data_IF_552219498227
#
_entry.id   IF_552219498227
#
_cell.length_a   1.000
_cell.length_b   1.000
_cell.length_c   1.000
_cell.angle_alpha   90.00
_cell.angle_beta   90.00
_cell.angle_gamma   90.00
#
_symmetry.space_group_name_H-M   'P 1'
#
loop_
_entity.id
_entity.type
_entity.pdbx_description
1 polymer ?
#
# COMPACT_ATOMS: atom_id res chain seq x y z
N UNK A 1 -38.53 40.86 -29.60
CA UNK A 1 -39.85 40.56 -28.31
C UNK A 1 -38.97 40.39 -26.86
N UNK A 2 -38.69 41.50 -26.45
CA UNK A 2 -38.82 42.19 -24.66
C UNK A 2 -37.39 41.19 -24.11
N UNK A 3 -36.78 41.41 -23.80
CA UNK A 3 -35.77 40.95 -22.20
C UNK A 3 -36.80 41.23 -20.87
N UNK A 4 -36.49 40.72 -19.94
CA UNK A 4 -37.01 41.36 -18.89
C UNK A 4 -35.52 41.45 -17.84
N UNK A 5 -35.20 42.48 -17.25
CA UNK A 5 -34.23 42.97 -16.32
C UNK A 5 -34.63 42.33 -15.39
N UNK A 6 -33.50 42.33 -14.42
CA UNK A 6 -33.76 42.79 -12.60
C UNK A 6 -33.55 41.26 -11.68
N UNK A 7 -32.13 40.84 -11.81
CA UNK A 7 -31.80 40.62 -10.48
C UNK A 7 -30.69 41.32 -9.67
N UNK A 8 -30.82 42.03 -8.55
CA UNK A 8 -29.42 42.66 -8.04
C UNK A 8 -28.81 41.59 -6.98
N UNK A 9 -27.82 41.73 -6.58
CA UNK A 9 -27.00 40.62 -5.97
C UNK A 9 -27.62 40.84 -4.33
N UNK A 10 -28.00 40.27 -3.73
CA UNK A 10 -28.66 39.93 -2.74
C UNK A 10 -27.61 39.04 -1.47
N UNK A 11 -27.31 40.01 -0.46
CA UNK A 11 -26.94 39.76 0.67
C UNK A 11 -26.00 38.27 0.88
N UNK A 12 -24.95 38.51 1.66
CA UNK A 12 -24.14 37.75 2.74
C UNK A 12 -25.20 36.73 4.01
N UNK A 13 -24.97 35.60 3.44
CA UNK A 13 -25.23 34.99 4.90
C UNK A 13 -24.21 34.32 5.41
N UNK A 14 -24.53 35.13 6.64
CA UNK A 14 -23.58 34.48 7.73
C UNK A 14 -23.31 33.04 7.72
N UNK A 15 -22.25 32.56 7.67
CA UNK A 15 -21.64 31.04 7.61
C UNK A 15 -22.03 30.59 8.94
N UNK A 16 -22.64 29.96 9.84
CA UNK A 16 -23.38 29.55 10.66
C UNK A 16 -21.96 28.13 11.27
N UNK A 17 -21.24 28.60 12.02
CA UNK A 17 -20.20 27.62 12.26
C UNK A 17 -20.78 26.13 13.13
N UNK A 18 -20.55 25.25 12.05
CA UNK A 18 -20.87 24.29 12.82
C UNK A 18 -20.23 23.45 14.14
N UNK A 19 -20.94 23.34 15.23
CA UNK A 19 -20.10 23.05 16.52
C UNK A 19 -19.40 21.97 16.37
N UNK A 20 -17.74 22.24 16.36
CA UNK A 20 -16.97 21.05 16.69
C UNK A 20 -16.72 20.35 17.78
N UNK A 21 -17.90 19.22 17.77
CA UNK A 21 -17.96 18.18 18.50
C UNK A 21 -16.23 17.00 18.61
N UNK A 22 -16.47 17.69 19.55
CA UNK A 22 -14.57 16.82 19.87
C UNK A 22 -15.14 15.46 20.47
N UNK A 23 -14.73 14.13 19.57
CA UNK A 23 -14.64 13.03 19.93
C UNK A 23 -14.07 12.64 21.67
N UNK A 24 -14.97 12.89 22.35
CA UNK A 24 -14.17 12.43 23.72
C UNK A 24 -13.19 11.10 23.45
N UNK A 25 -12.20 11.25 23.22
CA UNK A 25 -11.75 9.81 23.81
C UNK A 25 -11.61 9.40 24.78
N UNK A 26 -12.97 9.26 25.64
CA UNK A 26 -12.81 9.09 27.58
C UNK A 26 -14.07 8.50 27.68
N UNK A 27 -14.83 7.93 26.74
CA UNK A 27 -16.00 7.42 27.06
C UNK A 27 -15.72 5.93 27.31
N UNK A 28 -15.53 5.48 28.65
CA UNK A 28 -15.66 4.19 29.14
C UNK A 28 -16.83 3.24 28.84
N UNK A 29 -16.68 2.05 28.19
CA UNK A 29 -18.09 1.84 27.42
C UNK A 29 -19.15 1.21 29.22
N UNK A 30 -19.97 1.41 29.27
CA UNK A 30 -20.91 1.28 30.10
C UNK A 30 -20.72 -0.35 30.79
N UNK A 31 -20.79 -0.63 31.80
CA UNK A 31 -19.98 -2.10 31.90
C UNK A 31 -21.56 -3.05 32.40
N UNK A 32 -22.44 -2.67 31.91
CA UNK A 32 -23.67 -3.20 31.77
C UNK A 32 -24.95 -3.61 30.69
N UNK A 33 -23.83 -3.74 29.42
CA UNK A 33 -24.70 -3.49 28.19
C UNK A 33 -25.12 -4.93 27.74
N UNK A 34 -24.86 -6.50 28.44
CA UNK A 34 -24.42 -7.46 28.23
C UNK A 34 -25.96 -8.00 28.69
N UNK A 35 -26.77 -7.59 28.65
CA UNK A 35 -28.39 -8.31 29.05
C UNK A 35 -29.09 -7.91 28.91
N UNK A 36 -29.80 -7.94 27.75
CA UNK A 36 -31.38 -7.02 27.52
C UNK A 36 -32.26 -8.07 27.48
N UNK A 37 -33.51 -7.73 28.81
CA UNK A 37 -34.54 -8.83 29.05
C UNK A 37 -33.86 -10.06 29.56
N UNK A 38 -33.06 -10.45 30.21
CA UNK A 38 -32.91 -11.94 30.76
C UNK A 38 -31.71 -12.86 29.45
N UNK A 39 -31.98 -11.92 28.37
CA UNK A 39 -30.72 -12.77 27.62
C UNK A 39 -29.43 -12.02 27.17
N UNK A 40 -28.26 -13.31 27.63
CA UNK A 40 -27.12 -12.56 27.19
C UNK A 40 -26.80 -11.74 25.70
N UNK A 41 -25.94 -11.10 25.58
CA UNK A 41 -26.58 -10.22 24.04
C UNK A 41 -24.86 -10.89 23.88
N UNK A 42 -24.97 -11.93 22.99
CA UNK A 42 -23.53 -12.55 22.36
C UNK A 42 -22.83 -11.77 21.54
N UNK A 43 -23.48 -10.84 20.63
CA UNK A 43 -21.97 -9.65 19.88
C UNK A 43 -21.52 -8.59 20.59
N UNK A 44 -22.15 -8.50 22.10
CA UNK A 44 -21.99 -7.46 22.66
C UNK A 44 -20.63 -7.91 23.71
N UNK A 45 -21.13 -8.91 24.64
CA UNK A 45 -19.82 -9.87 24.63
C UNK A 45 -18.64 -9.97 23.50
N UNK A 46 -18.72 -10.77 22.35
CA UNK A 46 -17.86 -10.90 21.55
C UNK A 46 -16.85 -9.53 21.22
N UNK A 47 -17.70 -8.41 20.83
CA UNK A 47 -16.83 -7.03 20.70
C UNK A 47 -16.20 -6.60 21.54
N UNK A 48 -16.97 -6.57 23.05
CA UNK A 48 -15.78 -6.50 24.38
C UNK A 48 -14.79 -7.64 24.62
N UNK A 49 -15.08 -8.73 24.49
CA UNK A 49 -14.05 -9.72 24.33
C UNK A 49 -12.76 -9.63 23.56
N UNK A 50 -13.02 -9.32 22.21
CA UNK A 50 -12.03 -9.09 21.21
C UNK A 50 -11.60 -7.65 21.88
N UNK A 51 -12.34 -6.58 22.05
CA UNK A 51 -11.41 -5.12 22.50
C UNK A 51 -10.44 -5.61 23.70
N UNK A 52 -10.65 -5.95 24.76
CA UNK A 52 -10.08 -6.47 25.93
C UNK A 52 -8.65 -7.16 25.73
N UNK A 53 -8.76 -8.26 24.55
CA UNK A 53 -7.80 -9.03 23.74
C UNK A 53 -6.76 -8.00 23.25
N UNK A 54 -7.52 -7.02 22.45
CA UNK A 54 -6.51 -6.21 21.41
C UNK A 54 -5.40 -5.15 22.29
N UNK A 55 -6.31 -5.01 23.45
CA UNK A 55 -5.62 -4.29 24.56
C UNK A 55 -4.60 -4.89 25.27
N UNK A 56 -5.34 -5.92 25.92
CA UNK A 56 -3.81 -7.04 26.25
C UNK A 56 -2.59 -7.24 25.86
N UNK A 57 -2.90 -7.42 24.28
CA UNK A 57 -1.85 -7.48 23.17
C UNK A 57 -1.05 -6.12 22.45
N UNK A 58 -1.53 -4.81 22.84
CA UNK A 58 -0.76 -3.76 22.35
C UNK A 58 -1.24 -3.64 21.37
N UNK A 59 -2.60 -4.11 20.82
CA UNK A 59 -2.92 -3.95 19.44
C UNK A 59 -3.85 -3.05 18.89
N UNK A 60 -4.68 -2.19 19.82
CA UNK A 60 -5.58 -1.65 19.47
C UNK A 60 -4.84 -0.35 18.64
N UNK A 61 -5.96 0.02 17.63
CA UNK A 61 -5.49 0.86 16.93
C UNK A 61 -6.36 2.25 16.44
N UNK A 62 -6.41 3.06 15.88
CA UNK A 62 -7.15 4.16 16.58
C UNK A 62 -7.04 5.06 14.98
N UNK A 63 -8.08 5.33 14.34
CA UNK A 63 -8.10 6.09 13.47
C UNK A 63 -7.57 7.74 14.19
N UNK A 64 -6.30 8.30 13.31
CA UNK A 64 -6.18 9.85 13.75
C UNK A 64 -6.27 11.06 12.64
N UNK A 65 -6.91 12.11 12.99
CA UNK A 65 -7.17 13.27 12.39
C UNK A 65 -5.96 13.85 12.20
N UNK A 66 -6.07 14.19 10.87
CA UNK A 66 -4.78 14.64 10.25
C UNK A 66 -4.81 16.32 10.67
N UNK A 67 -5.61 16.64 10.70
CA UNK A 67 -5.58 18.59 11.39
C UNK A 67 -5.66 18.45 12.84
N UNK A 68 -5.71 17.72 13.45
CA UNK A 68 -5.43 17.84 15.04
C UNK A 68 -3.70 17.98 15.18
N UNK A 69 -2.69 16.89 14.35
CA UNK A 69 -1.82 16.58 15.27
C UNK A 69 -0.74 17.15 15.61
N UNK A 70 -0.33 18.83 14.93
CA UNK A 70 0.62 19.45 14.58
C UNK A 70 1.60 19.41 13.81
N UNK A 71 1.48 18.29 13.55
CA UNK A 71 2.85 17.36 12.61
C UNK A 71 3.11 18.48 11.36
N UNK A 72 4.89 19.03 11.22
CA UNK A 72 5.42 19.75 10.32
C UNK A 72 6.26 18.67 9.15
N UNK A 73 6.84 17.50 10.18
CA UNK A 73 7.90 16.06 9.19
C UNK A 73 6.77 15.28 8.94
N UNK A 74 6.07 14.51 8.05
CA UNK A 74 5.42 13.31 7.42
C UNK A 74 6.08 12.37 6.83
N UNK A 75 6.82 11.26 7.75
CA UNK A 75 7.59 10.33 7.29
C UNK A 75 6.94 8.77 7.51
N UNK A 76 5.15 8.69 7.58
CA UNK A 76 4.77 7.87 7.87
C UNK A 76 3.33 7.74 6.35
N UNK A 77 3.41 8.66 5.40
CA UNK A 77 2.59 8.89 4.40
C UNK A 77 3.66 8.06 3.12
N UNK A 78 3.06 7.43 2.16
CA UNK A 78 3.34 6.78 1.38
C UNK A 78 3.43 8.20 -0.14
N UNK A 79 2.97 8.97 0.02
CA UNK A 79 3.45 10.18 -1.34
C UNK A 79 4.35 10.74 -1.58
N UNK A 80 5.49 9.69 -1.83
CA UNK A 80 6.96 9.43 -2.82
C UNK A 80 7.10 10.88 -3.40
N UNK A 81 6.13 11.25 -4.06
CA UNK A 81 6.75 12.21 -4.77
C UNK A 81 6.48 13.76 -4.37
N UNK A 82 5.55 13.47 -3.52
CA UNK A 82 4.90 14.66 -2.83
C UNK A 82 3.77 15.33 -3.88
N UNK A 83 3.31 14.64 -4.55
CA UNK A 83 2.02 15.36 -5.91
C UNK A 83 0.61 15.33 -4.91
N UNK A 84 0.70 15.14 -3.97
CA UNK A 84 -1.32 15.18 -3.72
C UNK A 84 -1.65 16.50 -3.17
N UNK A 85 -0.78 17.63 -3.41
CA UNK A 85 -0.94 18.51 -3.41
C UNK A 85 -0.68 19.41 -4.96
N UNK A 86 -0.30 18.91 -5.52
CA UNK A 86 0.67 19.16 -6.86
C UNK A 86 -0.91 20.35 -7.39
N UNK A 87 -0.34 21.65 -7.76
CA UNK A 87 -1.43 22.17 -8.73
C UNK A 87 -2.02 21.56 -9.73
N UNK A 88 -1.30 20.79 -10.39
CA UNK A 88 -1.41 20.01 -11.93
C UNK A 88 -2.13 18.97 -11.61
N UNK A 89 -1.84 18.40 -10.83
CA UNK A 89 -2.54 17.17 -10.04
C UNK A 89 -4.20 17.83 -9.80
N UNK A 90 -4.12 18.54 -8.60
CA UNK A 90 -5.62 18.82 -8.63
C UNK A 90 -5.95 19.30 -10.12
N UNK A 91 -5.52 20.12 -10.81
CA UNK A 91 -6.17 20.83 -11.67
C UNK A 91 -6.43 19.36 -12.56
N UNK A 92 -5.88 18.55 -13.06
CA UNK A 92 -6.11 17.32 -13.67
C UNK A 92 -7.33 16.78 -13.30
N UNK A 93 -7.48 16.35 -11.78
CA UNK A 93 -8.54 15.59 -10.88
C UNK A 93 -10.11 17.21 -10.98
N UNK A 94 -10.03 18.24 -11.11
CA UNK A 94 -11.17 19.01 -11.23
C UNK A 94 -11.54 18.98 -12.97
N UNK A 95 -10.33 19.28 -13.80
CA UNK A 95 -10.71 18.87 -15.11
C UNK A 95 -11.44 17.30 -15.68
N UNK A 96 -10.84 16.39 -14.76
CA UNK A 96 -11.95 15.14 -14.96
C UNK A 96 -13.25 15.17 -14.34
N UNK A 97 -13.32 15.66 -12.87
CA UNK A 97 -14.75 15.98 -12.27
C UNK A 97 -16.01 16.46 -13.21
N UNK A 98 -15.25 17.74 -14.27
CA UNK A 98 -15.55 18.38 -14.92
C UNK A 98 -16.66 18.08 -16.21
N UNK A 99 -15.51 17.04 -16.56
CA UNK A 99 -15.91 16.29 -17.83
C UNK A 99 -16.66 15.36 -17.48
N UNK A 100 -16.39 14.26 -16.82
CA UNK A 100 -16.91 12.99 -16.45
C UNK A 100 -18.28 12.85 -15.16
N UNK A 101 -17.85 14.13 -14.55
CA UNK A 101 -18.79 13.98 -13.69
C UNK A 101 -17.98 13.33 -12.30
N UNK A 102 -18.95 13.56 -10.81
CA UNK A 102 -18.35 13.50 -9.84
C UNK A 102 -17.85 11.60 -9.50
N UNK A 103 -18.70 10.47 -9.98
CA UNK A 103 -18.48 9.21 -9.87
C UNK A 103 -18.85 8.54 -11.51
N UNK A 104 -17.76 7.70 -11.33
CA UNK A 104 -18.24 6.62 -12.63
C UNK A 104 -19.72 6.01 -13.20
N UNK A 105 -20.65 6.39 -12.15
CA UNK A 105 -22.01 5.80 -11.72
C UNK A 105 -22.55 4.32 -12.39
N UNK A 106 -21.06 3.53 -12.58
CA UNK A 106 -21.97 2.04 -13.21
C UNK A 106 -20.26 1.53 -12.95
N UNK A 107 -20.43 -0.11 -13.08
CA UNK A 107 -19.38 -0.70 -13.59
C UNK A 107 -18.73 -0.13 -15.07
N UNK A 108 -17.81 -0.50 -14.92
CA UNK A 108 -16.77 -0.58 -15.75
C UNK A 108 -17.07 -0.86 -17.53
N UNK A 109 -18.02 -1.94 -17.15
CA UNK A 109 -18.98 -2.46 -18.12
C UNK A 109 -20.16 -2.51 -18.23
N UNK A 110 -20.37 -1.58 -18.17
CA UNK A 110 -22.03 -0.74 -18.28
C UNK A 110 -21.85 0.82 -18.60
N UNK A 111 -21.86 1.46 -18.02
CA UNK A 111 -21.36 2.67 -18.34
C UNK A 111 -20.71 3.86 -17.52
N UNK A 112 -19.65 3.25 -16.62
CA UNK A 112 -18.12 3.93 -15.69
C UNK A 112 -17.25 3.46 -16.33
N UNK A 113 -17.17 3.88 -17.70
CA UNK A 113 -16.27 3.50 -18.69
C UNK A 113 -15.70 5.33 -18.64
N UNK A 114 -14.85 5.87 -18.85
CA UNK A 114 -14.81 7.40 -19.10
C UNK A 114 -13.71 7.42 -19.84
N UNK A 115 -13.51 8.58 -20.17
CA UNK A 115 -11.89 9.06 -21.28
C UNK A 115 -10.97 9.27 -20.45
N UNK A 116 -10.91 9.65 -19.26
CA UNK A 116 -9.89 9.86 -18.05
C UNK A 116 -9.02 8.49 -17.52
N UNK A 117 -10.11 7.31 -17.98
CA UNK A 117 -9.55 5.35 -17.73
C UNK A 117 -8.74 5.40 -18.63
N UNK A 118 -9.16 5.64 -19.65
CA UNK A 118 -8.80 4.87 -21.15
C UNK A 118 -7.54 5.45 -21.19
N UNK A 119 -7.59 6.84 -20.97
CA UNK A 119 -6.03 7.59 -21.38
C UNK A 119 -5.03 7.19 -19.94
N UNK A 120 -5.42 6.98 -18.70
CA UNK A 120 -4.37 6.40 -17.57
C UNK A 120 -4.09 5.36 -17.90
N UNK A 121 -5.14 4.54 -18.77
CA UNK A 121 -4.54 2.67 -18.76
C UNK A 121 -3.28 2.84 -19.75
N UNK A 122 -3.73 4.09 -20.86
CA UNK A 122 -2.57 4.05 -22.32
C UNK A 122 -1.62 4.35 -21.82
N UNK A 123 -1.20 5.67 -20.86
CA UNK A 123 -0.13 6.32 -20.44
C UNK A 123 0.91 4.92 -19.11
N UNK A 124 -0.03 4.20 -18.52
CA UNK A 124 0.53 3.68 -17.59
C UNK A 124 1.28 2.36 -18.21
N UNK A 125 0.75 1.94 -18.75
CA UNK A 125 1.20 1.05 -20.06
C UNK A 125 2.13 1.37 -20.77
N UNK A 126 2.26 2.73 -21.07
CA UNK A 126 3.85 3.19 -22.42
C UNK A 126 4.77 3.20 -21.02
N UNK A 127 4.45 4.20 -20.36
CA UNK A 127 5.55 4.29 -18.75
C UNK A 127 5.87 3.28 -18.59
N UNK A 128 5.24 1.92 -17.75
CA UNK A 128 6.05 0.72 -17.55
C UNK A 128 6.62 -0.14 -18.43
N UNK A 129 6.32 -0.21 -20.07
CA UNK A 129 6.36 -0.87 -20.44
C UNK A 129 5.88 -2.15 -21.14
N UNK A 130 4.62 -2.18 -20.67
CA UNK A 130 3.06 -3.33 -20.62
C UNK A 130 2.99 -2.49 -21.83
N UNK A 131 1.97 -3.83 -22.53
CA UNK A 131 1.27 -3.61 -23.80
C UNK A 131 -0.11 -3.12 -23.69
N UNK A 132 -0.67 -3.48 -22.07
CA UNK A 132 -1.92 -2.84 -21.69
C UNK A 132 -2.21 -2.94 -20.37
N UNK A 133 -2.55 -2.17 -20.41
CA UNK A 133 -3.26 -1.56 -18.33
C UNK A 133 -4.65 -1.71 -17.98
N UNK A 134 -5.21 -2.45 -16.92
CA UNK A 134 -6.79 -2.37 -16.18
C UNK A 134 -6.84 -1.60 -15.55
N UNK A 135 -7.49 -0.53 -15.08
CA UNK A 135 -7.68 0.29 -13.63
C UNK A 135 -8.80 -0.26 -13.17
N UNK A 136 -8.56 -0.18 -12.11
CA UNK A 136 -9.49 -0.84 -10.74
C UNK A 136 -9.47 0.59 -9.34
N UNK A 137 -10.60 0.59 -8.87
CA UNK A 137 -11.13 1.01 -7.86
C UNK A 137 -9.98 1.29 -6.43
N UNK A 138 -9.12 0.55 -6.44
CA UNK A 138 -7.90 0.62 -5.38
C UNK A 138 -6.73 -0.60 -6.31
N UNK A 139 -5.63 -0.63 -5.72
CA UNK A 139 -4.29 -1.68 -5.86
C UNK A 139 -4.66 -3.18 -4.73
N UNK A 140 -5.59 -2.58 -4.17
CA UNK A 140 -6.29 -3.96 -3.30
C UNK A 140 -6.91 -4.43 -4.11
N UNK A 141 -7.78 -3.89 -4.87
CA UNK A 141 -8.89 -4.82 -5.53
C UNK A 141 -8.08 -5.29 -7.07
N UNK A 142 -6.93 -4.36 -7.68
CA UNK A 142 -6.47 -4.97 -8.73
C UNK A 142 -5.77 -6.29 -8.44
N UNK A 143 -4.80 -6.76 -7.02
CA UNK A 143 -4.50 -7.69 -6.94
C UNK A 143 -5.08 -9.08 -6.46
N UNK A 144 -6.78 -8.84 -5.85
CA UNK A 144 -7.99 -9.52 -5.48
C UNK A 144 -8.12 -9.73 -6.96
N UNK A 145 -8.47 -9.19 -8.60
CA UNK A 145 -9.22 -9.39 -9.15
C UNK A 145 -8.14 -10.52 -9.87
N UNK A 146 -6.44 -9.84 -9.82
CA UNK A 146 -5.51 -10.61 -10.80
C UNK A 146 -5.14 -12.66 -10.19
N UNK A 147 -5.12 -12.41 -8.37
CA UNK A 147 -5.55 -13.65 -7.92
C UNK A 147 -6.47 -14.85 -8.20
N UNK A 148 -7.33 -13.86 -8.27
CA UNK A 148 -8.98 -14.82 -8.16
C UNK A 148 -9.24 -15.16 -9.97
N UNK A 149 -8.46 -14.56 -10.45
CA UNK A 149 -8.66 -14.41 -12.06
C UNK A 149 -7.41 -15.26 -13.08
N UNK A 150 -6.75 -15.71 -11.82
CA UNK A 150 -5.23 -16.75 -12.69
C UNK A 150 -5.73 -18.19 -11.68
N UNK A 151 -6.16 -17.66 -10.29
CA UNK A 151 -6.04 -18.97 -9.38
C UNK A 151 -7.05 -19.58 -9.56
N UNK A 152 -7.42 -20.73 -10.51
CA UNK A 152 -7.59 -21.79 -10.52
C UNK A 152 -7.90 -23.17 -10.13
N UNK A 153 -8.87 -24.31 -9.93
CA UNK A 153 -7.82 -25.82 -9.54
C UNK A 153 -6.49 -26.31 -9.73
N UNK A 154 -6.17 -25.93 -11.42
CA UNK A 154 -5.18 -26.40 -12.17
C UNK A 154 -4.20 -25.24 -12.01
N UNK A 155 -3.67 -24.48 -11.05
CA UNK A 155 -2.95 -23.36 -10.93
C UNK A 155 -2.49 -23.77 -9.28
N UNK A 156 -1.40 -24.03 -9.15
CA UNK A 156 -0.41 -22.98 -7.98
C UNK A 156 0.13 -21.94 -7.94
N UNK A 157 -0.08 -21.22 -6.72
CA UNK A 157 0.45 -19.96 -6.87
C UNK A 157 1.59 -20.33 -5.91
N UNK A 158 2.58 -19.82 -5.91
CA UNK A 158 3.81 -19.77 -4.79
C UNK A 158 4.15 -18.18 -4.82
N UNK A 159 4.04 -18.18 -3.22
CA UNK A 159 4.13 -17.07 -2.82
C UNK A 159 5.17 -16.50 -1.81
N UNK A 160 5.66 -15.43 -1.86
CA UNK A 160 6.69 -15.05 -0.89
C UNK A 160 5.87 -14.84 0.62
N UNK A 161 6.72 -15.35 1.58
CA UNK A 161 5.87 -14.99 2.88
C UNK A 161 5.89 -13.57 3.48
N UNK A 162 6.26 -12.69 2.69
CA UNK A 162 6.24 -11.11 2.99
C UNK A 162 5.17 -10.46 2.00
N UNK A 163 4.59 -11.23 1.43
CA UNK A 163 4.01 -10.13 0.42
C UNK A 163 2.93 -9.62 1.08
N UNK A 164 1.92 -8.71 0.68
CA UNK A 164 1.38 -7.93 0.95
C UNK A 164 -0.50 -8.61 1.02
N UNK A 165 -1.13 -7.46 2.34
CA UNK A 165 -2.20 -8.59 2.39
C UNK A 165 -3.06 -8.84 1.45
N UNK A 166 -3.38 -7.62 0.36
CA UNK A 166 -4.39 -7.63 -0.63
C UNK A 166 -3.67 -8.97 -1.53
N UNK A 167 -2.57 -9.07 -1.72
CA UNK A 167 -2.05 -10.60 -2.33
C UNK A 167 -2.59 -12.13 -1.50
N UNK A 168 -2.04 -11.72 -0.71
CA UNK A 168 -2.69 -13.59 0.81
C UNK A 168 -4.13 -12.91 0.56
N UNK A 169 -5.06 -11.87 0.40
CA UNK A 169 -6.88 -11.77 0.36
C UNK A 169 -7.00 -12.53 -0.98
N UNK A 170 -6.30 -12.20 -1.99
CA UNK A 170 -6.72 -12.35 -3.43
C UNK A 170 -6.44 -14.29 -3.10
N UNK A 171 -5.73 -14.29 -2.99
CA UNK A 171 -4.67 -16.33 -2.90
C UNK A 171 -6.47 -17.24 -1.85
N UNK A 172 -6.14 -16.35 -0.67
CA UNK A 172 -7.49 -17.18 -0.24
C UNK A 172 -8.79 -16.74 -0.83
N UNK A 173 -9.49 -16.16 -1.48
CA UNK A 173 -10.37 -16.23 -2.62
C UNK A 173 -10.29 -16.80 -3.71
N UNK A 174 -8.84 -17.14 -4.07
CA UNK A 174 -8.74 -18.50 -5.35
C UNK A 174 -8.63 -19.31 -5.12
N UNK A 175 -8.99 -20.13 -6.10
CA UNK A 175 -9.27 -21.80 -6.03
C UNK A 175 -8.01 -22.40 -6.14
N UNK A 176 -7.11 -22.12 -6.53
CA UNK A 176 -5.89 -22.49 -6.69
C UNK A 176 -4.96 -23.00 -4.99
N UNK A 177 -4.29 -23.86 -5.33
CA UNK A 177 -3.96 -24.33 -4.36
C UNK A 177 -2.29 -23.09 -4.16
N UNK A 178 -2.17 -22.88 -2.77
CA UNK A 178 -1.06 -21.69 -2.60
C UNK A 178 0.03 -22.43 -1.91
N UNK A 179 1.62 -22.15 -2.41
CA UNK A 179 2.53 -22.57 -1.66
C UNK A 179 3.13 -21.33 -1.29
N UNK A 180 3.30 -21.09 0.14
CA UNK A 180 4.72 -20.23 0.77
C UNK A 180 5.68 -20.24 0.99
N UNK A 181 6.61 -19.43 0.48
CA UNK A 181 8.27 -19.59 0.10
C UNK A 181 9.06 -18.45 1.40
N UNK A 182 9.77 -19.00 1.88
CA UNK A 182 11.03 -18.37 2.62
C UNK A 182 10.76 -16.53 2.08
N UNK A 183 10.74 -15.40 2.43
CA UNK A 183 10.93 -14.36 2.00
C UNK A 183 12.66 -14.53 1.40
N UNK A 184 12.78 -13.87 0.07
CA UNK A 184 13.68 -14.09 -0.77
C UNK A 184 14.21 -15.27 -1.37
N UNK A 185 13.56 -16.50 -1.15
CA UNK A 185 14.07 -17.68 -1.35
C UNK A 185 13.88 -18.18 -2.79
N UNK A 186 14.65 -17.84 -3.82
CA UNK A 186 14.50 -18.44 -4.66
C UNK A 186 14.75 -20.00 -5.19
N UNK A 187 15.54 -20.72 -4.12
CA UNK A 187 15.71 -21.43 -4.19
C UNK A 187 14.26 -22.59 -3.79
N UNK A 188 14.11 -22.21 -2.56
CA UNK A 188 12.39 -22.59 -1.98
C UNK A 188 11.47 -22.71 -3.36
N UNK A 189 11.65 -21.32 -4.18
CA UNK A 189 10.73 -21.36 -5.27
C UNK A 189 10.72 -22.53 -6.17
N UNK A 190 11.86 -22.69 -6.70
CA UNK A 190 12.13 -23.85 -7.57
C UNK A 190 11.89 -25.14 -7.20
N UNK A 191 11.80 -25.21 -6.14
CA UNK A 191 11.89 -26.49 -5.42
C UNK A 191 10.16 -26.75 -5.45
N UNK A 192 9.18 -25.37 -5.04
CA UNK A 192 7.71 -25.75 -5.36
C UNK A 192 6.94 -25.51 -6.62
N UNK A 193 7.89 -25.49 -7.78
CA UNK A 193 7.78 -25.15 -8.78
C UNK A 193 8.06 -26.73 -9.55
N UNK A 194 9.25 -27.44 -9.41
CA UNK A 194 9.56 -28.65 -9.49
C UNK A 194 8.46 -29.90 -8.74
N UNK A 195 8.42 -29.69 -7.66
CA UNK A 195 6.98 -30.74 -7.01
C UNK A 195 5.40 -30.25 -7.40
N UNK A 196 5.50 -29.36 -7.97
CA UNK A 196 3.74 -29.02 -8.84
C UNK A 196 3.36 -30.60 -9.50
N UNK A 197 2.20 -30.58 -9.39
CA UNK A 197 1.59 -31.34 -9.77
C UNK A 197 0.30 -30.32 -10.94
N UNK A 198 0.24 -29.58 -10.26
CA UNK A 198 -0.48 -28.56 -11.04
C UNK A 198 -0.22 -27.76 -13.01
N UNK A 199 -0.94 -27.93 -13.73
CA UNK A 199 -0.07 -27.81 -15.00
C UNK A 199 0.00 -25.89 -15.13
N UNK A 200 -0.29 -25.24 -14.06
CA UNK A 200 0.18 -24.33 -14.63
C UNK A 200 0.57 -23.60 -12.57
N UNK A 201 1.62 -22.55 -12.91
CA UNK A 201 2.22 -22.08 -11.25
C UNK A 201 2.11 -20.31 -12.12
N UNK A 202 1.89 -19.77 -10.80
CA UNK A 202 2.19 -18.65 -10.74
C UNK A 202 3.13 -18.09 -9.59
N UNK A 203 4.32 -17.23 -9.92
CA UNK A 203 5.29 -16.87 -8.57
C UNK A 203 4.31 -15.21 -8.67
N UNK A 204 4.41 -14.91 -7.47
CA UNK A 204 3.98 -13.99 -6.68
C UNK A 204 4.90 -12.82 -5.71
N UNK A 205 5.25 -11.86 -6.30
CA UNK A 205 6.00 -11.31 -4.81
C UNK A 205 5.66 -9.89 -5.11
N UNK A 206 6.06 -8.59 -4.31
CA UNK A 206 6.25 -7.70 -4.32
C UNK A 206 7.93 -7.27 -5.10
N UNK A 207 7.77 -6.01 -5.91
CA UNK A 207 9.24 -5.85 -6.37
C UNK A 207 10.10 -4.97 -5.02
N UNK A 208 9.45 -3.80 -4.54
CA UNK A 208 10.07 -3.48 -3.37
C UNK A 208 8.95 -3.98 -1.92
N UNK A 209 9.35 -4.83 -0.85
CA UNK A 209 8.34 -5.06 -0.20
C UNK A 209 8.04 -4.23 1.03
N UNK A 210 6.40 -3.93 0.94
CA UNK A 210 6.17 -2.78 1.68
C UNK A 210 7.09 -2.62 3.31
N UNK A 211 7.10 -3.56 4.15
CA UNK A 211 7.46 -3.36 5.59
C UNK A 211 9.34 -3.70 5.31
N UNK A 212 9.60 -4.17 4.73
CA UNK A 212 11.39 -4.19 5.23
C UNK A 212 12.01 -3.23 4.30
N UNK A 213 11.72 -3.04 3.06
CA UNK A 213 11.91 -2.06 2.04
C UNK A 213 13.12 -2.55 1.20
N UNK A 214 13.34 -3.92 1.17
CA UNK A 214 14.38 -4.82 0.28
C UNK A 214 14.09 -5.10 -1.09
N UNK A 215 14.29 -5.72 -1.99
CA UNK A 215 13.76 -5.62 -3.24
C UNK A 215 13.93 -7.48 -3.47
N UNK A 216 12.98 -7.49 -4.36
CA UNK A 216 12.71 -9.10 -4.74
C UNK A 216 14.04 -9.32 -5.91
N UNK A 217 14.55 -10.48 -5.82
CA UNK A 217 15.42 -11.07 -7.00
C UNK A 217 14.39 -11.53 -8.43
N UNK A 218 14.00 -10.60 -9.19
CA UNK A 218 13.27 -10.46 -10.20
C UNK A 218 13.89 -11.12 -11.48
N UNK A 219 15.23 -11.12 -11.74
CA UNK A 219 15.72 -11.81 -12.79
C UNK A 219 16.08 -13.07 -12.42
N UNK A 220 16.49 -13.69 -11.50
CA UNK A 220 16.47 -14.98 -11.18
C UNK A 220 14.87 -15.66 -10.95
N UNK A 221 13.81 -15.00 -10.49
CA UNK A 221 12.03 -15.46 -10.67
C UNK A 221 11.90 -15.31 -12.27
N UNK A 222 12.11 -14.59 -12.45
CA UNK A 222 12.12 -14.31 -14.34
C UNK A 222 12.53 -15.83 -14.88
N UNK A 223 14.11 -16.34 -14.27
CA UNK A 223 14.24 -17.33 -15.29
C UNK A 223 13.76 -18.63 -15.13
N UNK A 224 13.73 -18.75 -13.76
CA UNK A 224 12.54 -19.99 -13.33
C UNK A 224 11.04 -20.08 -13.61
N UNK A 225 10.43 -18.72 -14.00
CA UNK A 225 9.17 -18.45 -14.46
C UNK A 225 9.22 -19.05 -16.31
N UNK A 226 10.65 -18.85 -16.74
CA UNK A 226 10.57 -18.95 -18.25
C UNK A 226 11.20 -20.66 -18.19
N UNK A 227 11.82 -20.92 -17.38
CA UNK A 227 12.14 -22.50 -17.34
C UNK A 227 11.16 -23.69 -17.01
N UNK A 228 9.75 -23.26 -16.20
CA UNK A 228 9.35 -23.60 -15.42
C UNK A 228 7.65 -23.62 -16.01
N UNK A 229 7.43 -23.22 -17.10
CA UNK A 229 6.41 -22.24 -17.73
C UNK A 229 5.49 -22.05 -16.51
N UNK A 230 6.47 -21.31 -15.96
CA UNK A 230 5.18 -20.02 -14.83
C UNK A 230 4.90 -18.56 -15.28
N UNK A 231 3.84 -18.22 -15.16
CA UNK A 231 3.80 -16.71 -14.81
C UNK A 231 4.48 -15.74 -13.33
N UNK A 232 5.15 -14.92 -13.60
CA UNK A 232 5.52 -14.01 -12.85
C UNK A 232 4.84 -12.46 -12.03
N UNK A 233 4.20 -12.67 -11.25
CA UNK A 233 3.31 -11.13 -10.84
C UNK A 233 4.03 -10.65 -9.70
N UNK A 234 4.22 -9.13 -10.30
CA UNK A 234 5.18 -8.38 -9.61
C UNK A 234 4.30 -6.59 -8.83
N UNK A 235 4.33 -7.06 -7.51
CA UNK A 235 3.41 -5.91 -6.92
C UNK A 235 4.38 -4.76 -7.18
N UNK A 236 4.76 -3.65 -8.17
CA UNK A 236 5.12 -2.18 -7.95
C UNK A 236 4.65 -1.48 -7.28
N UNK A 237 3.58 -1.62 -6.34
CA UNK A 237 3.35 -0.70 -5.25
C UNK A 237 4.22 0.43 -4.75
N UNK A 238 5.53 0.16 -4.46
CA UNK A 238 6.65 0.63 -4.11
C UNK A 238 7.42 0.67 -4.82
N UNK A 239 7.76 0.34 -5.94
CA UNK A 239 8.54 0.46 -6.80
C UNK A 239 8.15 1.74 -7.99
N UNK A 240 7.13 1.97 -8.58
CA UNK A 240 6.45 2.86 -9.53
C UNK A 240 6.80 4.03 -8.47
N UNK A 241 7.32 5.08 -9.36
CA UNK A 241 7.46 6.42 -8.87
C UNK A 241 8.91 6.31 -8.21
N UNK A 242 9.58 5.42 -7.89
CA UNK A 242 10.43 5.50 -7.04
C UNK A 242 11.61 4.84 -7.59
N UNK A 243 12.02 3.55 -8.34
CA UNK A 243 12.85 2.89 -8.84
C UNK A 243 12.85 3.01 -10.20
N UNK A 244 14.50 3.25 -10.90
CA UNK A 244 14.20 3.32 -12.34
C UNK A 244 14.82 4.64 -12.29
N UNK A 245 15.61 5.21 -13.52
CA UNK A 245 15.85 6.57 -13.81
C UNK A 245 14.69 7.85 -14.20
N UNK A 246 13.46 6.98 -14.48
CA UNK A 246 12.31 7.72 -14.75
C UNK A 246 11.17 7.32 -13.56
N UNK A 247 11.60 6.61 -12.91
CA UNK A 247 10.27 6.22 -11.61
C UNK A 247 9.04 4.76 -12.17
N UNK A 248 9.71 4.18 -13.37
CA UNK A 248 9.08 3.31 -14.24
C UNK A 248 8.93 1.93 -13.46
N UNK A 249 9.34 2.05 -12.29
CA UNK A 249 9.59 0.49 -11.67
C UNK A 249 10.62 -0.75 -11.83
N UNK A 250 10.60 -1.19 -10.91
CA UNK A 250 12.11 -2.18 -10.70
C UNK A 250 11.99 -3.60 -12.12
N UNK A 251 10.78 -4.07 -12.60
CA UNK A 251 10.66 -4.84 -13.92
C UNK A 251 11.25 -3.69 -14.74
N UNK A 252 10.88 -2.82 -14.96
CA UNK A 252 11.30 -1.44 -16.07
C UNK A 252 12.68 -1.36 -15.82
N UNK A 253 12.90 -1.07 -14.49
CA UNK A 253 14.77 -0.59 -14.29
C UNK A 253 15.93 -1.44 -14.85
N UNK A 254 15.05 -3.17 -14.26
CA UNK A 254 15.97 -4.13 -14.48
C UNK A 254 15.87 -4.71 -16.26
N UNK A 255 14.98 -3.89 -16.97
CA UNK A 255 15.32 -4.26 -18.43
C UNK A 255 14.62 -5.45 -18.80
N UNK A 256 13.59 -5.99 -17.65
CA UNK A 256 12.65 -7.26 -17.83
C UNK A 256 11.95 -7.72 -18.95
N UNK A 257 11.51 -6.53 -19.08
CA UNK A 257 10.40 -6.57 -20.40
C UNK A 257 11.16 -6.26 -22.19
N UNK A 258 12.28 -6.37 -21.61
CA UNK A 258 13.14 -6.07 -23.33
C UNK A 258 13.74 -7.61 -23.41
N UNK A 259 13.60 -8.66 -22.60
CA UNK A 259 14.29 -10.05 -22.75
C UNK A 259 13.07 -10.75 -23.01
N UNK A 260 13.47 -12.09 -23.73
CA UNK A 260 12.28 -13.67 -24.02
C UNK A 260 12.27 -13.67 -23.02
N UNK A 261 10.60 -14.20 -22.74
CA UNK A 261 9.87 -14.37 -21.88
C UNK A 261 8.88 -13.18 -20.41
N UNK A 262 9.08 -12.12 -21.58
CA UNK A 262 8.79 -10.58 -20.76
C UNK A 262 7.15 -11.01 -20.71
N UNK A 263 6.64 -12.03 -21.84
CA UNK A 263 5.09 -11.73 -22.00
C UNK A 263 4.54 -13.02 -20.28
N UNK A 264 5.48 -13.22 -19.32
CA UNK A 264 5.34 -14.48 -18.70
C UNK A 264 5.38 -13.40 -17.47
N UNK A 265 5.46 -12.49 -17.67
CA UNK A 265 5.64 -10.62 -16.74
C UNK A 265 3.94 -10.45 -16.35
N UNK A 266 3.57 -9.92 -15.06
CA UNK A 266 2.21 -9.58 -14.69
C UNK A 266 2.51 -8.32 -13.68
N UNK A 267 2.09 -7.37 -14.20
CA UNK A 267 2.51 -5.82 -12.97
C UNK A 267 1.38 -5.30 -12.08
N UNK A 268 1.41 -4.92 -11.27
CA UNK A 268 0.23 -4.87 -10.07
C UNK A 268 1.21 -3.16 -9.37
N UNK A 269 -0.15 -2.12 -9.82
CA UNK A 269 0.60 -1.05 -9.49
C UNK A 269 -0.71 -0.08 -8.42
N UNK A 270 0.08 0.75 -7.47
CA UNK A 270 -1.01 1.44 -6.77
C UNK A 270 -1.21 2.74 -7.10
N UNK A 271 -1.84 3.74 -7.57
CA UNK A 271 -2.40 5.02 -7.69
C UNK A 271 -2.43 5.55 -6.44
N UNK A 272 -2.24 4.58 -5.33
CA UNK A 272 -2.80 5.90 -3.97
C UNK A 272 -1.40 6.01 -3.17
N UNK A 273 -0.04 5.96 -3.72
CA UNK A 273 1.26 6.36 -3.35
C UNK A 273 1.77 7.07 -4.37
N UNK A 274 3.10 7.13 -5.22
CA UNK A 274 3.55 8.01 -5.81
C UNK A 274 2.53 8.87 -7.19
N UNK A 275 1.53 8.36 -7.05
CA UNK A 275 0.59 9.14 -8.06
C UNK A 275 -0.68 9.97 -7.45
N UNK A 276 -0.33 9.91 -6.27
CA UNK A 276 -1.01 10.81 -5.20
C UNK A 276 -2.43 10.91 -5.88
N UNK A 277 -3.42 9.99 -5.89
CA UNK A 277 -4.88 9.44 -6.00
C UNK A 277 -5.57 8.28 -5.36
N UNK A 278 -6.38 7.87 -5.99
CA UNK A 278 -7.44 6.45 -5.37
C UNK A 278 -6.73 5.53 -6.35
N UNK A 279 -6.77 4.15 -6.55
CA UNK A 279 -6.94 3.29 -7.68
C UNK A 279 -5.88 2.30 -7.48
N UNK A 280 -5.83 1.18 -8.22
CA UNK A 280 -4.96 0.45 -8.72
C UNK A 280 -4.81 -0.13 -10.26
N UNK A 281 -3.72 -0.58 -10.72
CA UNK A 281 -3.78 -1.37 -12.06
C UNK A 281 -3.40 -2.36 -12.34
N UNK A 282 -4.11 -3.19 -12.92
CA UNK A 282 -2.62 -4.78 -13.50
C UNK A 282 -3.01 -4.42 -14.73
N UNK A 283 -0.99 -4.71 -15.14
CA UNK A 283 -0.49 -4.69 -16.63
C UNK A 283 0.09 -5.87 -16.98
N UNK A 284 0.28 -6.09 -18.48
CA UNK A 284 0.92 -7.10 -19.00
C UNK A 284 -0.12 -6.89 -20.67
N UNK A 285 -0.19 -8.29 -21.24
CA UNK A 285 -0.28 -8.33 -22.40
C UNK A 285 -2.23 -8.23 -22.35
N UNK A 286 -2.54 -7.42 -23.62
CA UNK A 286 -3.95 -7.79 -24.01
C UNK A 286 -4.52 -8.96 -23.93
N UNK A 287 -3.97 -10.25 -24.28
CA UNK A 287 -4.76 -11.06 -23.65
C UNK A 287 -5.11 -11.12 -22.30
N UNK A 288 -4.09 -10.80 -21.09
CA UNK A 288 -4.55 -10.68 -19.67
C UNK A 288 -5.16 -9.89 -19.81
N UNK A 289 -5.38 -8.36 -20.18
CA UNK A 289 -6.46 -7.41 -20.24
C UNK A 289 -7.72 -8.05 -20.45
N UNK A 290 -8.08 -8.91 -21.31
CA UNK A 290 -9.54 -8.98 -22.42
C UNK A 290 -9.82 -10.15 -21.34
N UNK A 291 -8.75 -11.34 -20.97
CA UNK A 291 -8.89 -11.87 -19.63
C UNK A 291 -9.77 -11.63 -18.48
N UNK A 292 -9.45 -10.55 -17.92
CA UNK A 292 -9.63 -9.78 -16.69
C UNK A 292 -10.68 -8.76 -16.86
N UNK A 293 -10.98 -8.51 -17.81
CA UNK A 293 -12.50 -7.85 -18.27
C UNK A 293 -13.52 -8.40 -18.14
N UNK A 294 -13.21 -9.87 -18.32
CA UNK A 294 -14.52 -10.74 -18.75
C UNK A 294 -14.46 -12.09 -17.30
N UNK A 295 -13.40 -12.07 -16.70
CA UNK A 295 -13.77 -12.41 -15.37
C UNK A 295 -13.39 -12.35 -14.02
N UNK A 296 -12.82 -10.87 -14.02
CA UNK A 296 -12.28 -10.36 -12.54
C UNK A 296 -13.78 -9.70 -12.20
N UNK A 297 -14.12 -10.30 -11.13
CA UNK A 297 -15.14 -10.01 -10.23
C UNK A 297 -15.26 -8.49 -9.54
N UNK A 298 -14.10 -7.98 -9.37
CA UNK A 298 -13.96 -6.22 -9.04
C UNK A 298 -14.22 -5.50 -10.24
N UNK A 299 -13.97 -5.93 -11.34
CA UNK A 299 -14.07 -5.39 -12.59
C UNK A 299 -15.16 -5.02 -12.93
N UNK A 300 -16.21 -6.26 -12.72
CA UNK A 300 -17.69 -6.40 -13.36
C UNK A 300 -18.52 -6.33 -12.30
N UNK A 301 -18.27 -6.05 -10.92
CA UNK A 301 -19.37 -5.67 -9.97
C UNK A 301 -19.07 -4.53 -9.21
N UNK A 302 -17.93 -4.28 -9.21
CA UNK A 302 -17.86 -2.44 -8.52
C UNK A 302 -18.02 -1.86 -9.61
N UNK A 303 -18.09 -0.26 -8.90
CA UNK A 303 -18.43 0.98 -9.83
C UNK A 303 -16.89 0.86 -9.80
N UNK A 304 -17.12 1.74 -11.31
CA UNK A 304 -15.37 2.17 -11.43
C UNK A 304 -15.00 3.19 -10.58
N UNK A 305 -13.65 3.41 -11.15
CA UNK A 305 -12.70 4.56 -10.13
C UNK A 305 -13.79 6.15 -10.76
N UNK A 306 -13.57 6.63 -9.29
CA UNK A 306 -14.16 7.97 -9.89
C UNK A 306 -13.06 8.72 -10.74
N UNK A 307 -13.63 9.64 -11.74
CA UNK A 307 -13.27 10.15 -12.61
C UNK A 307 -12.14 11.01 -12.36
N UNK A 308 -12.54 11.98 -11.22
CA UNK A 308 -11.45 12.76 -10.25
C UNK A 308 -10.19 11.84 -9.90
N UNK A 309 -10.36 11.33 -9.37
CA UNK A 309 -9.26 9.98 -8.96
C UNK A 309 -8.47 9.54 -10.34
N UNK A 310 -8.75 8.89 -11.51
CA UNK A 310 -8.72 8.94 -12.58
C UNK A 310 -7.67 9.63 -12.94
N UNK A 311 -8.50 11.17 -13.35
CA UNK A 311 -7.40 12.59 -13.55
C UNK A 311 -6.17 12.79 -12.96
N UNK A 312 -6.59 12.41 -11.11
CA UNK A 312 -5.48 12.90 -10.35
C UNK A 312 -4.31 12.43 -10.75
N UNK A 313 -4.48 11.01 -11.08
CA UNK A 313 -3.35 9.75 -11.05
C UNK A 313 -2.73 10.25 -12.51
N UNK A 314 -3.22 10.22 -13.64
CA UNK A 314 -2.75 11.40 -14.94
C UNK A 314 -2.23 12.08 -14.50
N UNK A 315 -3.02 13.21 -13.95
CA UNK A 315 -2.07 14.63 -13.67
C UNK A 315 -0.49 14.37 -13.00
N UNK A 316 -0.62 13.34 -12.10
CA UNK A 316 0.80 12.96 -11.14
C UNK A 316 1.48 12.18 -12.30
N UNK A 317 1.29 10.67 -12.95
CA UNK A 317 2.08 10.24 -13.61
C UNK A 317 2.49 11.35 -15.06
N UNK A 318 1.95 12.34 -15.34
CA UNK A 318 2.68 13.12 -16.73
C UNK A 318 3.62 13.84 -15.87
N UNK A 319 3.36 14.53 -14.44
CA UNK A 319 4.65 15.02 -13.32
C UNK A 319 5.75 14.48 -13.27
N UNK A 320 5.40 13.15 -12.96
CA UNK A 320 6.68 12.21 -13.03
C UNK A 320 7.06 11.69 -14.26
N UNK A 321 6.72 11.80 -15.56
CA UNK A 321 7.19 11.69 -16.75
C UNK A 321 7.77 12.79 -17.08
N UNK A 322 7.73 14.32 -16.88
CA UNK A 322 8.19 15.20 -16.98
C UNK A 322 9.29 15.69 -16.11
N UNK A 323 9.36 15.19 -14.74
CA UNK A 323 10.32 15.59 -14.04
C UNK A 323 10.73 14.50 -13.51
N UNK A 324 11.84 13.43 -13.71
CA UNK A 324 11.99 12.08 -13.28
C UNK A 324 12.98 12.36 -11.87
N UNK A 325 13.69 13.47 -12.00
CA UNK A 325 14.61 13.62 -10.83
C UNK A 325 13.72 13.55 -9.44
N UNK A 326 12.39 13.85 -9.75
CA UNK A 326 11.61 13.51 -8.35
C UNK A 326 11.82 12.05 -7.95
N UNK A 327 12.21 10.80 -8.54
CA UNK A 327 12.37 9.56 -8.21
C UNK A 327 13.60 9.66 -7.74
N UNK A 328 14.66 10.45 -8.28
CA UNK A 328 15.82 10.55 -7.88
C UNK A 328 16.13 10.91 -6.25
N UNK A 329 15.57 11.76 -5.93
CA UNK A 329 15.26 12.92 -4.81
C UNK A 329 14.62 11.60 -3.50
N UNK A 330 13.69 11.05 -3.71
CA UNK A 330 13.00 10.20 -3.11
C UNK A 330 13.76 9.37 -2.66
N UNK A 331 15.11 8.44 -3.19
CA UNK A 331 16.22 7.82 -3.03
C UNK A 331 17.22 8.34 -2.12
N UNK A 332 17.52 9.61 -2.87
CA UNK A 332 18.11 10.15 -2.03
C UNK A 332 17.75 10.32 -0.64
N UNK A 333 16.69 11.20 -0.42
CA UNK A 333 15.98 11.02 1.05
C UNK A 333 16.10 9.82 1.62
N UNK A 334 15.68 8.93 1.68
CA UNK A 334 16.06 7.87 2.23
C UNK A 334 17.17 7.10 2.49
N UNK A 335 18.06 7.38 1.47
CA UNK A 335 19.24 6.95 1.97
C UNK A 335 19.77 8.08 3.14
N UNK A 336 19.47 9.13 3.56
CA UNK A 336 20.08 10.19 3.83
C UNK A 336 19.00 10.01 5.44
N UNK A 337 17.57 9.52 5.05
CA UNK A 337 17.57 8.73 6.52
C UNK A 337 17.37 7.26 6.96
N UNK A 338 18.53 6.86 6.06
CA UNK A 338 18.73 5.07 6.90
C UNK A 338 20.18 5.72 7.83
N UNK A 339 20.89 6.63 6.89
CA UNK A 339 22.30 7.01 7.68
C UNK A 339 21.56 7.40 9.62
N UNK A 340 20.66 8.71 9.39
CA UNK A 340 20.19 9.15 10.20
C UNK A 340 19.59 7.89 11.60
N UNK A 341 19.13 7.29 10.74
CA UNK A 341 18.52 5.83 11.83
C UNK A 341 19.15 4.65 12.06
N UNK A 342 20.59 4.54 11.30
CA UNK A 342 21.61 3.77 11.35
C UNK A 342 20.91 2.36 11.52
N UNK A 343 20.56 2.15 9.83
CA UNK A 343 19.88 1.30 9.13
C UNK A 343 20.99 1.20 7.83
N UNK A 344 20.58 -0.19 7.44
CA UNK A 344 20.83 -0.22 5.69
C UNK A 344 19.78 0.43 4.48
N UNK A 345 20.89 1.10 3.77
CA UNK A 345 19.76 2.11 2.94
C UNK A 345 19.11 0.75 1.79
N UNK A 346 17.33 1.25 2.25
CA UNK A 346 16.63 0.26 1.20
C UNK A 346 16.73 0.38 -0.03
N UNK A 347 16.08 -0.68 -0.76
CA UNK A 347 16.37 -0.43 -2.11
C UNK A 347 15.41 0.76 -2.82
N UNK A 348 14.18 1.26 -1.85
CA UNK A 348 13.68 1.95 -2.18
C UNK A 348 13.07 3.19 -1.36
N UNK A 349 11.75 3.72 -1.18
CA UNK A 349 11.68 4.92 -0.67
C UNK A 349 10.95 4.35 1.43
N UNK A 350 11.09 2.76 1.43
CA UNK A 350 10.87 2.38 2.80
C UNK A 350 12.11 2.09 4.02
N UNK A 351 12.10 2.41 4.76
CA UNK A 351 12.78 1.97 5.40
C UNK A 351 12.37 1.28 7.21
N UNK A 352 12.92 0.41 7.74
CA UNK A 352 12.42 -0.36 8.82
C UNK A 352 13.58 -0.98 9.72
N UNK A 353 13.51 0.44 10.96
CA UNK A 353 14.00 0.48 12.13
C UNK A 353 13.55 -0.69 13.12
N UNK A 354 14.22 -2.01 13.34
CA UNK A 354 13.74 -2.49 14.28
C UNK A 354 13.43 -2.11 15.84
N UNK A 355 12.36 -2.50 16.49
CA UNK A 355 12.14 -2.12 18.24
C UNK A 355 12.11 -3.15 18.82
N UNK A 356 12.54 -3.06 20.28
CA UNK A 356 12.58 -4.01 21.02
C UNK A 356 10.95 -4.98 21.64
N UNK A 357 10.35 -4.01 21.55
CA UNK A 357 8.99 -4.40 21.66
C UNK A 357 7.69 -3.37 20.90
N UNK A 358 6.59 -4.27 20.92
CA UNK A 358 5.37 -3.01 20.68
C UNK A 358 4.95 -2.07 21.21
N UNK A 359 5.48 -1.85 22.24
CA UNK A 359 5.35 -1.01 23.40
C UNK A 359 6.26 0.57 23.17
N UNK A 360 7.26 -0.39 23.05
CA UNK A 360 8.96 0.71 22.81
C UNK A 360 8.40 1.45 21.66
N UNK A 361 7.92 0.60 20.39
CA UNK A 361 7.93 1.39 19.54
C UNK A 361 6.43 2.29 19.16
N UNK A 362 5.73 1.91 19.93
CA UNK A 362 4.33 2.92 19.95
C UNK A 362 5.06 3.99 20.97
N UNK A 363 5.80 3.98 22.12
CA UNK A 363 6.34 5.29 22.88
C UNK A 363 7.31 5.87 21.76
N UNK A 364 7.88 5.30 20.68
CA UNK A 364 8.81 6.19 19.88
C UNK A 364 7.89 7.05 18.80
N UNK A 365 7.07 6.85 18.20
CA UNK A 365 5.84 6.70 17.73
C UNK A 365 5.23 7.92 18.54
N UNK A 366 4.86 8.45 19.18
CA UNK A 366 4.73 9.17 20.30
C UNK A 366 5.23 10.06 20.62
N UNK A 367 6.57 10.35 21.12
CA UNK A 367 7.95 10.43 21.32
C UNK A 367 8.04 11.52 20.06
N UNK A 368 8.17 11.01 18.94
CA UNK A 368 8.06 11.59 17.76
C UNK A 368 7.38 12.87 17.30
N UNK A 369 6.26 12.31 17.42
CA UNK A 369 4.71 13.10 17.33
C UNK A 369 4.91 14.22 18.06
N UNK A 370 5.05 13.93 19.65
CA UNK A 370 5.48 15.68 20.11
C UNK A 370 6.49 16.12 19.90
N UNK A 371 7.14 16.00 19.29
CA UNK A 371 8.18 16.71 18.58
C UNK A 371 7.92 17.49 16.83
N UNK A 372 7.05 16.93 16.21
CA UNK A 372 6.42 17.51 15.32
C UNK A 372 6.71 16.37 14.04
N UNK A 373 7.11 15.27 13.80
CA UNK A 373 7.75 14.37 13.03
C UNK A 373 7.09 13.29 13.49
N UNK A 374 5.64 12.92 12.05
CA UNK A 374 4.93 11.31 12.01
C UNK A 374 5.79 10.38 11.41
N UNK A 375 5.99 8.98 12.31
CA UNK A 375 6.53 7.88 11.38
C UNK A 375 5.79 6.88 11.68
N UNK A 376 5.92 5.96 11.23
CA UNK A 376 4.72 4.53 11.13
C UNK A 376 5.25 3.75 12.24
N UNK A 377 4.21 3.00 13.33
CA UNK A 377 4.82 1.87 13.86
C UNK A 377 3.91 0.52 13.28
N UNK A 378 4.67 -0.94 12.90
CA UNK A 378 4.34 -2.04 12.42
C UNK A 378 4.55 -3.04 13.44
N UNK A 379 3.78 -3.59 14.23
CA UNK A 379 3.51 -4.51 15.12
C UNK A 379 3.23 -6.05 14.62
N UNK A 380 3.04 -7.51 14.92
CA UNK A 380 2.42 -8.07 14.97
C UNK A 380 1.08 -8.24 14.63
N UNK A 381 0.41 -8.32 14.02
CA UNK A 381 0.54 -9.85 12.67
C UNK A 381 1.02 -8.78 11.91
N UNK A 382 1.03 -7.74 11.29
CA UNK A 382 1.25 -6.91 10.71
C UNK A 382 2.85 -6.85 9.46
N UNK A 383 4.01 -7.61 10.93
CA UNK A 383 5.00 -7.78 10.16
C UNK A 383 4.75 -9.31 10.56
N UNK A 384 5.37 -9.94 9.05
CA UNK A 384 5.28 -11.41 9.07
C UNK A 384 6.53 -12.06 10.07
N UNK A 385 7.82 -11.48 10.29
CA UNK A 385 8.76 -12.09 10.80
C UNK A 385 8.38 -12.00 12.66
N UNK A 386 7.41 -11.14 13.16
CA UNK A 386 7.08 -10.85 14.40
C UNK A 386 7.58 -9.76 15.02
N UNK A 387 8.55 -9.27 14.66
CA UNK A 387 9.65 -8.32 14.62
C UNK A 387 8.43 -6.61 14.79
N UNK A 388 8.25 -5.93 15.69
CA UNK A 388 8.31 -4.65 15.95
C UNK A 388 8.98 -3.76 15.55
N UNK A 389 8.10 -3.14 14.46
CA UNK A 389 9.25 -1.52 13.77
C UNK A 389 8.69 -0.42 13.76
N UNK A 390 9.80 0.73 13.46
CA UNK A 390 9.42 1.60 13.06
C UNK A 390 9.25 1.61 11.95
N UNK A 391 8.51 2.38 10.54
CA UNK A 391 8.50 1.82 9.50
C UNK A 391 8.80 3.98 9.10
N UNK A 392 9.66 4.50 8.12
CA UNK A 392 9.62 5.61 7.95
C UNK A 392 9.81 5.81 6.37
N UNK A 393 9.29 6.31 5.56
CA UNK A 393 8.80 6.71 4.31
C UNK A 393 9.55 7.90 3.48
N UNK A 394 10.55 7.39 2.74
CA UNK A 394 11.26 9.38 2.27
C UNK A 394 10.36 9.51 1.19
N UNK A 395 10.06 10.85 1.05
CA UNK A 395 9.40 11.57 -0.11
C UNK A 395 9.88 12.78 -0.83
N UNK A 396 9.97 13.20 -2.06
CA UNK A 396 10.65 13.94 -2.54
C UNK A 396 10.60 15.44 -2.34
N UNK A 397 9.58 15.82 -1.17
CA UNK A 397 9.32 16.91 -0.64
C UNK A 397 10.04 17.50 0.71
N UNK A 398 10.42 16.50 1.20
CA UNK A 398 11.57 16.71 2.37
C UNK A 398 12.70 17.45 2.30
N UNK A 399 12.67 18.70 2.34
CA UNK A 399 13.93 19.53 2.98
C UNK A 399 15.16 19.28 3.26
N UNK A 400 16.43 19.60 3.11
CA UNK A 400 17.40 19.62 3.78
C UNK A 400 17.39 20.07 5.32
N UNK A 401 16.73 20.73 5.48
CA UNK A 401 16.61 21.72 6.76
C UNK A 401 15.13 20.88 7.44
N UNK A 402 14.56 20.07 6.63
CA UNK A 402 14.04 18.90 7.43
C UNK A 402 14.55 17.73 8.19
N UNK A 403 14.98 17.09 7.00
CA UNK A 403 16.58 16.24 7.21
C UNK A 403 17.25 16.55 8.92
N UNK A 404 17.73 17.62 9.28
CA UNK A 404 18.11 17.96 10.27
C UNK A 404 17.50 17.95 10.76
N UNK A 405 16.26 18.18 11.38
CA UNK A 405 15.21 18.09 12.05
C UNK A 405 14.82 16.96 12.51
N UNK A 406 14.54 15.68 11.75
CA UNK A 406 14.97 14.32 11.87
C UNK A 406 15.82 13.77 12.20
N UNK A 407 16.99 14.17 12.14
CA UNK A 407 17.91 13.63 12.62
C UNK A 407 18.30 14.24 14.21
N UNK A 408 18.12 15.49 14.44
CA UNK A 408 17.59 15.54 16.11
C UNK A 408 16.52 15.17 16.68
N UNK A 409 15.67 14.58 16.03
CA UNK A 409 14.39 14.29 16.84
C UNK A 409 14.47 12.92 17.13
N UNK A 410 14.85 11.92 15.83
CA UNK A 410 15.16 10.58 15.71
C UNK A 410 16.23 10.25 16.60
N UNK A 411 17.64 10.60 16.73
CA UNK A 411 18.62 10.75 18.08
C UNK A 411 18.22 10.97 18.96
N UNK A 412 17.30 11.85 19.58
CA UNK A 412 16.28 12.16 20.92
C UNK A 412 15.60 10.51 20.93
N UNK A 413 14.82 10.47 20.39
CA UNK A 413 13.48 8.87 20.50
C UNK A 413 14.72 7.39 20.57
N UNK A 414 15.50 7.79 19.80
CA UNK A 414 16.27 6.30 19.25
C UNK A 414 17.12 6.05 20.78
N UNK A 415 17.60 7.08 21.34
CA UNK A 415 18.41 7.07 22.92
C UNK A 415 17.30 6.77 24.02
N UNK A 416 16.27 7.38 24.20
CA UNK A 416 15.33 6.80 24.92
C UNK A 416 15.04 5.45 25.28
N UNK A 417 14.66 4.70 24.03
CA UNK A 417 14.45 3.68 23.63
C UNK A 417 15.21 2.82 23.69
N UNK A 418 16.90 3.05 23.80
CA UNK A 418 17.54 2.09 24.62
C UNK A 418 17.51 2.41 26.03
N UNK A 419 17.74 3.54 26.32
CA UNK A 419 17.78 3.38 27.90
C UNK A 419 16.77 2.46 28.69
N UNK A 420 15.84 2.27 28.09
CA UNK A 420 14.71 0.83 28.17
C UNK A 420 15.21 -0.34 28.01
N UNK A 421 16.04 -0.59 27.16
CA UNK A 421 16.65 -1.90 27.34
C UNK A 421 17.71 -1.82 28.35
N UNK A 422 18.05 -0.93 28.98
CA UNK A 422 19.40 -0.87 29.88
C UNK A 422 18.64 -1.00 31.42
N UNK A 423 17.81 -1.23 31.35
CA UNK A 423 16.91 -0.77 32.45
C UNK A 423 16.05 -2.34 33.10
N UNK A 424 15.56 -3.27 31.79
CA UNK A 424 15.42 -3.92 31.75
C UNK A 424 16.01 -5.26 31.65
N UNK A 425 15.93 -6.02 32.98
CA UNK A 425 17.23 -7.22 33.32
C UNK A 425 16.54 -8.27 32.92
N UNK A 426 15.77 -8.55 32.30
CA UNK A 426 15.33 -9.90 31.33
C UNK A 426 15.82 -10.05 29.99
N UNK A 427 16.94 -11.59 30.22
CA UNK A 427 18.00 -11.73 29.34
C UNK A 427 16.67 -12.08 27.90
N UNK A 428 17.36 -11.82 26.38
CA UNK A 428 16.20 -12.71 25.86
C UNK A 428 16.51 -14.20 25.69
N UNK A 429 15.50 -14.71 26.06
CA UNK A 429 15.26 -16.44 25.63
C UNK A 429 15.87 -16.15 24.43
N UNK A 430 16.61 -17.22 24.39
CA UNK A 430 17.19 -17.44 22.97
C UNK A 430 15.49 -17.45 22.10
N UNK A 431 15.24 -16.66 20.80
CA UNK A 431 14.41 -17.03 20.04
C UNK A 431 14.06 -18.99 19.59
N UNK A 432 13.12 -19.03 20.35
CA UNK A 432 12.49 -20.44 19.36
C UNK A 432 13.03 -20.06 18.00
N UNK A 433 12.75 -21.48 17.46
CA UNK A 433 12.82 -21.18 15.46
C UNK A 433 12.17 -20.47 15.27
N UNK A 434 11.61 -20.20 14.20
CA UNK A 434 10.30 -19.34 13.90
C UNK A 434 9.10 -20.30 13.94
N UNK A 435 8.06 -19.89 15.26
CA UNK A 435 7.01 -21.04 15.11
C UNK A 435 6.28 -21.23 13.81
N UNK A 436 5.94 -22.45 13.46
CA UNK A 436 5.44 -23.05 12.58
C UNK A 436 4.21 -21.79 12.25
N UNK A 437 4.00 -21.35 11.14
CA UNK A 437 2.89 -20.24 10.81
C UNK A 437 1.70 -20.90 11.42
N UNK A 438 0.77 -20.08 11.85
CA UNK A 438 -0.23 -20.67 12.44
C UNK A 438 -1.27 -21.44 11.46
N UNK A 439 -1.98 -22.14 11.65
CA UNK A 439 -2.84 -23.02 10.78
C UNK A 439 -4.01 -21.64 9.98
N UNK A 440 -4.12 -21.37 8.49
CA UNK A 440 -4.69 -20.44 8.56
C UNK A 440 -6.10 -20.51 8.73
N UNK A 441 -7.14 -21.36 10.06
CA UNK A 441 -8.43 -21.56 10.35
C UNK A 441 -7.99 -20.45 12.24
N UNK A 442 -6.45 -20.10 12.41
CA UNK A 442 -6.92 -19.39 13.46
C UNK A 442 -6.90 -17.66 13.00
N UNK A 443 -6.74 -17.13 12.33
CA UNK A 443 -6.70 -15.38 11.89
C UNK A 443 -8.06 -15.64 11.32
N UNK A 444 -8.89 -15.78 12.06
CA UNK A 444 -10.48 -15.51 11.67
C UNK A 444 -10.98 -14.44 12.37
#
# INVERSE_FOLDING_TARGET
>A
MSRPDGMEPGASTDGAAVPRGGLDAGASAPADATVRGGQVDQYAVFLRDAARRREELGLTRMAVDDQLDGVSIDLAGNDYLALRRHPDVIAAAVAALQDDGAGAGASRLVTGTHASHVTLERELAAHLGHEAALVFSTGYHANLSLMTALGTPDTVIISDAHNHASLIDGMRLAKARVAVTPHLDVAAVRDKLVERTEPRAVIVVESIFSVLGDAAPLRELLDLAIEHDALLVVDEAHGLGVIGERGEGLVRALALLDRPGRERIITTVTLSKSLAAQGGAVLGSAALREHLVNTARPFIFDTGLAPASAGAALGALRQLVARPELAARTREVAARLADIVGVEAPAGAVLSVPMPSPRSAVSAVDAARREGLRIGCFRPPSTPDGISRLRLTANAGITDDDLADVERIMHGVLRETSHERAGSSESPRPAAGPPASPPLEEIA
#
